data_IF_509733516337
#
_entry.id   IF_509733516337
#
_cell.length_a   1.000
_cell.length_b   1.000
_cell.length_c   1.000
_cell.angle_alpha   90.00
_cell.angle_beta   90.00
_cell.angle_gamma   90.00
#
_symmetry.space_group_name_H-M   'P 1'
#
loop_
_entity.id
_entity.type
_entity.pdbx_description
1 polymer ?
#
# COMPACT_ATOMS: atom_id res chain seq x y z
N UNK A 1 -0.77 42.35 -6.32
CA UNK A 1 0.19 41.28 -5.93
C UNK A 1 -0.50 40.82 -5.42
N UNK A 2 -0.55 39.75 -5.10
CA UNK A 2 -1.51 38.41 -3.91
C UNK A 2 -0.44 37.46 -3.49
N UNK A 3 0.39 37.08 -2.60
CA UNK A 3 1.21 35.73 -2.34
C UNK A 3 0.63 34.42 -2.79
N UNK A 4 0.15 33.78 -3.81
CA UNK A 4 0.06 32.86 -3.39
C UNK A 4 0.75 31.65 -2.06
N UNK A 5 0.02 31.62 -0.94
CA UNK A 5 0.69 30.69 -0.04
C UNK A 5 0.66 28.81 -0.26
N UNK A 6 1.90 28.48 -0.62
CA UNK A 6 2.09 27.02 -0.85
C UNK A 6 1.59 26.02 0.12
N UNK A 7 0.29 26.01 0.93
CA UNK A 7 0.48 25.32 1.92
C UNK A 7 0.63 23.98 1.62
N UNK A 8 1.81 23.77 2.16
CA UNK A 8 2.40 22.13 2.22
C UNK A 8 1.53 21.25 3.47
N UNK A 9 0.69 20.33 2.69
CA UNK A 9 -0.04 19.34 3.77
C UNK A 9 1.19 18.61 4.56
N UNK A 10 0.85 18.23 5.78
CA UNK A 10 1.79 17.13 6.51
C UNK A 10 1.68 16.12 6.40
N UNK A 11 3.07 15.54 5.88
CA UNK A 11 3.08 14.07 5.54
C UNK A 11 2.73 13.02 6.73
N UNK A 12 2.51 12.15 7.07
CA UNK A 12 2.42 10.63 7.46
C UNK A 12 3.67 10.06 6.15
N UNK A 13 4.73 9.37 6.21
CA UNK A 13 5.62 9.14 5.19
C UNK A 13 4.31 7.66 5.01
N UNK A 14 3.47 8.09 4.46
CA UNK A 14 2.57 6.96 3.35
C UNK A 14 3.56 6.27 2.36
N UNK A 15 4.73 6.75 2.05
CA UNK A 15 5.53 5.86 1.54
C UNK A 15 5.72 4.81 2.46
N UNK A 16 5.83 3.45 1.80
CA UNK A 16 5.65 2.26 2.34
C UNK A 16 7.78 2.72 2.97
N UNK A 17 7.51 1.72 4.14
CA UNK A 17 8.82 2.37 5.33
C UNK A 17 9.98 1.55 4.35
N UNK A 18 11.06 1.95 4.73
CA UNK A 18 12.49 2.34 3.89
C UNK A 18 12.15 0.46 3.96
N UNK A 19 11.90 -0.39 4.67
CA UNK A 19 11.94 -1.85 4.50
C UNK A 19 10.74 -2.34 3.93
N UNK A 20 9.54 -1.57 3.70
CA UNK A 20 8.54 -2.40 2.55
C UNK A 20 9.04 -1.69 1.39
N UNK A 21 9.47 -1.14 0.43
CA UNK A 21 10.43 -0.91 -0.24
C UNK A 21 11.63 -2.09 -0.17
N UNK A 22 12.54 -2.08 0.29
CA UNK A 22 13.06 -3.04 0.24
C UNK A 22 13.09 -4.35 0.15
N UNK A 23 11.99 -4.72 1.24
CA UNK A 23 11.36 -5.93 1.46
C UNK A 23 10.32 -6.46 -0.58
N UNK A 24 9.71 -5.30 -1.20
CA UNK A 24 9.11 -5.05 -2.50
C UNK A 24 10.84 -5.27 -3.62
N UNK A 25 11.53 -5.01 -3.03
CA UNK A 25 12.66 -4.79 -3.99
C UNK A 25 13.55 -6.46 -3.84
N UNK A 26 13.49 -7.16 -2.84
CA UNK A 26 14.38 -8.25 -2.30
C UNK A 26 12.58 -9.55 -2.56
N UNK A 27 11.78 -9.43 -2.53
CA UNK A 27 10.91 -9.81 -3.24
C UNK A 27 10.83 -10.38 -4.68
N UNK A 28 11.45 -9.13 -5.47
CA UNK A 28 11.82 -8.96 -6.92
C UNK A 28 13.04 -10.12 -7.51
N UNK A 29 14.30 -9.32 -6.42
CA UNK A 29 15.71 -9.61 -6.79
C UNK A 29 15.77 -11.38 -6.31
N UNK A 30 14.51 -11.72 -5.63
CA UNK A 30 14.54 -13.56 -5.33
C UNK A 30 14.15 -14.15 -6.39
N UNK A 31 14.25 -13.68 -7.63
CA UNK A 31 14.24 -14.83 -8.75
C UNK A 31 13.43 -15.18 -9.46
N UNK A 32 11.79 -14.58 -8.83
CA UNK A 32 10.76 -14.99 -9.75
C UNK A 32 9.95 -13.46 -10.74
N UNK A 33 10.73 -12.69 -11.06
CA UNK A 33 10.88 -11.88 -12.11
C UNK A 33 11.73 -11.41 -12.98
N UNK A 34 12.66 -11.46 -12.91
CA UNK A 34 13.86 -11.21 -13.90
C UNK A 34 13.91 -11.05 -15.25
N UNK A 35 13.37 -9.60 -15.46
CA UNK A 35 13.27 -8.77 -16.50
C UNK A 35 14.71 -8.05 -16.05
N UNK A 36 15.58 -8.18 -17.44
CA UNK A 36 16.89 -7.35 -17.37
C UNK A 36 16.24 -5.61 -17.41
N UNK A 37 16.80 -5.20 -15.95
CA UNK A 37 17.07 -3.50 -15.92
C UNK A 37 17.51 -2.85 -16.63
N UNK A 38 17.54 -2.19 -17.60
CA UNK A 38 18.41 -1.68 -18.33
C UNK A 38 18.80 -0.33 -17.11
N UNK A 39 20.29 -0.64 -17.01
CA UNK A 39 20.68 -0.02 -16.45
C UNK A 39 20.51 1.45 -16.70
N UNK A 40 20.09 2.71 -15.47
CA UNK A 40 19.92 4.00 -15.63
C UNK A 40 21.25 4.94 -16.07
N UNK A 41 21.79 5.02 -17.38
CA UNK A 41 22.20 5.78 -18.22
C UNK A 41 21.99 5.79 -19.40
N UNK A 42 21.02 6.66 -19.69
CA UNK A 42 20.72 7.11 -20.96
C UNK A 42 20.09 8.01 -20.80
N UNK A 43 20.57 9.33 -20.73
CA UNK A 43 19.68 10.56 -20.78
C UNK A 43 19.51 11.31 -22.19
N UNK A 44 18.50 10.04 -22.71
CA UNK A 44 17.76 10.54 -24.57
C UNK A 44 16.40 10.26 -24.51
N UNK A 45 15.53 11.26 -24.07
CA UNK A 45 13.97 11.22 -24.51
C UNK A 45 14.06 10.80 -26.07
N UNK A 46 13.84 10.09 -26.52
CA UNK A 46 13.03 9.88 -27.88
C UNK A 46 11.70 8.46 -27.61
N UNK A 47 10.30 9.59 -28.55
CA UNK A 47 9.41 9.00 -28.51
C UNK A 47 9.41 7.12 -29.13
N UNK A 48 8.91 6.60 -28.36
CA UNK A 48 8.02 5.15 -28.37
C UNK A 48 6.76 5.27 -27.92
N UNK A 49 5.43 5.46 -29.04
CA UNK A 49 4.24 5.62 -28.51
C UNK A 49 3.87 4.07 -28.46
N UNK A 50 3.05 3.55 -27.63
CA UNK A 50 2.66 3.05 -27.42
C UNK A 50 1.80 2.47 -26.24
N UNK A 51 0.14 2.58 -26.11
CA UNK A 51 -0.99 2.76 -25.50
C UNK A 51 -1.11 3.22 -23.96
N UNK A 52 -2.51 3.97 -24.62
CA UNK A 52 -3.23 4.87 -23.18
C UNK A 52 -2.35 4.47 -21.75
N UNK A 53 -2.20 5.29 -21.43
CA UNK A 53 -1.64 5.79 -20.09
C UNK A 53 -2.49 6.96 -20.22
N UNK A 54 -3.87 6.96 -19.40
CA UNK A 54 -4.65 7.99 -18.94
C UNK A 54 -4.13 9.18 -18.34
N UNK A 55 -3.05 9.87 -18.13
CA UNK A 55 -2.19 10.12 -17.16
C UNK A 55 -3.20 11.16 -16.88
N UNK A 56 -3.29 10.95 -15.73
CA UNK A 56 -4.41 11.60 -14.58
C UNK A 56 -3.38 13.08 -14.18
N UNK A 57 -4.39 13.91 -14.44
CA UNK A 57 -3.99 15.27 -14.44
C UNK A 57 -4.24 16.06 -12.81
N UNK A 58 -3.29 16.71 -12.56
CA UNK A 58 -3.44 17.68 -11.03
C UNK A 58 -3.97 18.29 -11.34
N UNK A 59 -5.11 19.32 -10.67
CA UNK A 59 -5.16 20.15 -10.60
C UNK A 59 -5.60 20.65 -9.45
N UNK A 60 -4.41 21.97 -9.02
CA UNK A 60 -4.26 22.87 -7.81
C UNK A 60 -5.26 23.17 -7.17
N UNK A 61 -6.10 23.76 -8.39
CA UNK A 61 -7.53 24.41 -8.04
C UNK A 61 -8.60 23.85 -7.47
N UNK A 62 -8.64 22.90 -7.24
CA UNK A 62 -9.77 22.00 -7.31
C UNK A 62 -9.45 21.74 -5.27
N UNK A 63 -10.37 21.63 -5.07
CA UNK A 63 -10.67 21.07 -3.69
C UNK A 63 -9.87 19.21 -3.30
N UNK A 64 -9.24 19.65 -1.72
CA UNK A 64 -8.69 18.68 -1.34
C UNK A 64 -9.41 16.74 -1.70
N UNK A 65 -10.51 17.50 -1.17
CA UNK A 65 -11.13 16.19 -1.23
C UNK A 65 -12.57 16.65 -1.39
N UNK A 66 -13.17 16.66 -2.74
CA UNK A 66 -14.47 16.78 -2.60
C UNK A 66 -15.91 16.01 -2.56
N UNK A 67 -15.54 15.05 -1.77
CA UNK A 67 -16.52 14.36 -1.05
C UNK A 67 -16.71 15.15 0.37
N UNK A 68 -15.99 15.51 0.68
CA UNK A 68 -15.73 16.21 2.41
C UNK A 68 -16.19 17.74 2.69
N UNK A 69 -17.30 17.82 3.10
CA UNK A 69 -18.18 18.84 3.51
C UNK A 69 -17.78 19.14 4.84
N UNK A 70 -15.88 19.61 4.77
CA UNK A 70 -15.81 20.55 5.94
C UNK A 70 -15.25 21.78 6.01
N UNK A 71 -15.97 23.12 6.85
CA UNK A 71 -15.79 24.39 7.14
C UNK A 71 -14.00 24.08 7.45
N UNK A 72 -13.61 25.07 6.41
CA UNK A 72 -12.15 25.54 6.24
C UNK A 72 -11.66 25.70 7.86
N UNK A 73 -11.72 26.72 8.67
CA UNK A 73 -11.63 26.27 10.02
C UNK A 73 -11.17 25.12 11.04
N UNK A 74 -12.83 23.95 10.62
CA UNK A 74 -12.20 23.03 11.01
C UNK A 74 -12.17 21.93 10.76
N UNK A 75 -11.39 22.02 9.08
CA UNK A 75 -10.56 21.04 8.54
C UNK A 75 -8.92 21.76 8.85
N UNK A 76 -8.87 23.02 9.22
CA UNK A 76 -7.17 23.36 9.79
C UNK A 76 -6.86 22.48 10.77
N UNK A 77 -8.20 22.72 11.86
CA UNK A 77 -8.19 21.83 13.71
C UNK A 77 -8.20 20.84 13.41
N UNK A 78 -8.52 19.93 12.32
CA UNK A 78 -9.14 18.66 12.11
C UNK A 78 -7.70 18.22 11.44
N UNK A 79 -6.68 18.37 10.77
CA UNK A 79 -5.47 18.36 10.01
C UNK A 79 -4.30 18.58 11.55
N UNK A 80 -4.82 19.75 12.70
CA UNK A 80 -3.62 20.27 13.53
C UNK A 80 -3.75 18.35 14.39
N UNK A 81 -4.99 18.13 14.65
CA UNK A 81 -5.04 17.20 15.44
C UNK A 81 -4.52 15.75 14.95
N UNK A 82 -4.97 15.47 13.73
CA UNK A 82 -4.52 14.16 13.15
C UNK A 82 -2.93 14.52 13.30
N UNK A 83 -2.39 15.24 12.73
CA UNK A 83 -0.88 15.52 12.17
C UNK A 83 -0.14 15.53 14.11
N UNK A 84 -0.90 15.96 15.06
CA UNK A 84 -0.32 15.84 16.49
C UNK A 84 -0.39 13.89 17.10
N UNK A 85 -1.35 13.27 16.43
CA UNK A 85 -1.54 11.87 16.40
C UNK A 85 -0.30 10.78 15.78
N UNK A 86 -0.08 11.57 14.49
CA UNK A 86 0.99 10.61 13.60
C UNK A 86 2.73 11.31 14.31
N UNK A 87 2.63 12.65 14.92
CA UNK A 87 4.02 12.90 15.66
C UNK A 87 4.42 12.10 16.61
N UNK A 88 3.04 11.89 17.52
CA UNK A 88 2.71 10.81 18.52
C UNK A 88 3.71 9.54 18.35
N UNK A 89 3.27 8.90 16.74
CA UNK A 89 3.49 7.62 16.47
C UNK A 89 4.83 7.92 15.75
N UNK A 90 5.77 8.99 15.08
CA UNK A 90 6.96 8.77 14.65
C UNK A 90 7.70 9.12 15.79
N UNK A 91 7.45 9.63 16.49
CA UNK A 91 8.87 10.16 18.05
C UNK A 91 9.61 8.92 18.67
N UNK A 92 7.84 7.99 19.07
CA UNK A 92 8.04 6.94 19.41
C UNK A 92 9.03 5.79 19.01
N UNK A 93 8.19 5.71 17.20
CA UNK A 93 8.95 4.49 16.18
C UNK A 93 10.45 4.83 16.29
N UNK A 94 10.79 5.65 16.00
CA UNK A 94 12.02 5.97 15.97
C UNK A 94 13.47 6.42 17.17
N UNK A 95 12.74 6.16 18.35
CA UNK A 95 13.57 5.74 19.61
C UNK A 95 13.46 4.57 19.68
N UNK A 96 12.91 3.48 19.16
CA UNK A 96 13.23 2.27 18.78
C UNK A 96 14.52 1.68 18.59
N UNK A 97 14.89 2.16 17.51
CA UNK A 97 16.35 1.88 17.33
C UNK A 97 17.90 2.40 17.64
N UNK A 98 17.77 2.85 18.63
CA UNK A 98 19.00 3.52 19.19
C UNK A 98 18.80 3.03 20.59
N UNK A 99 18.47 2.30 21.31
CA UNK A 99 18.68 2.05 22.78
C UNK A 99 19.16 0.87 22.89
N UNK A 100 20.41 0.21 23.02
CA UNK A 100 20.75 -0.84 23.45
C UNK A 100 19.89 -2.25 24.52
N UNK A 101 19.81 -3.20 23.82
CA UNK A 101 19.76 -4.48 24.79
C UNK A 101 19.23 -4.74 26.16
N UNK A 102 18.65 -3.67 27.09
CA UNK A 102 18.90 -3.99 28.53
C UNK A 102 17.07 -3.42 29.34
N UNK A 103 16.62 -2.66 28.65
CA UNK A 103 15.14 -2.44 28.91
C UNK A 103 14.08 -2.83 28.02
N UNK A 104 14.13 -3.76 27.40
CA UNK A 104 13.13 -4.12 25.83
C UNK A 104 11.76 -4.18 26.33
N UNK A 105 11.54 -4.81 27.86
CA UNK A 105 10.28 -5.50 27.75
C UNK A 105 8.94 -4.21 28.93
N UNK A 106 9.84 -3.08 28.81
CA UNK A 106 8.71 -1.81 29.55
C UNK A 106 8.35 -0.91 28.21
N UNK A 107 10.00 -0.77 27.28
CA UNK A 107 9.84 -0.51 26.36
C UNK A 107 8.79 -0.27 25.44
N UNK A 108 8.31 -1.95 25.03
CA UNK A 108 7.19 -2.33 24.04
C UNK A 108 6.07 -2.57 24.59
N UNK A 109 6.09 -2.17 25.96
CA UNK A 109 4.36 -2.38 26.37
C UNK A 109 4.23 -0.84 25.94
N UNK A 110 5.30 0.50 26.64
CA UNK A 110 4.51 1.48 26.37
C UNK A 110 4.28 1.82 24.68
N UNK A 111 5.12 1.81 23.36
CA UNK A 111 5.25 1.85 22.31
C UNK A 111 3.66 1.39 22.23
N UNK A 112 3.38 -0.32 22.13
CA UNK A 112 2.09 -0.53 21.72
C UNK A 112 0.94 0.45 22.46
N UNK A 113 0.73 0.76 23.74
CA UNK A 113 -0.13 1.26 24.31
C UNK A 113 -0.22 2.70 23.50
N UNK A 114 0.82 3.16 23.12
CA UNK A 114 0.96 4.68 22.06
C UNK A 114 0.07 4.71 21.00
N UNK A 115 0.09 3.30 20.45
CA UNK A 115 -0.21 2.98 19.26
C UNK A 115 -1.64 2.68 19.03
N UNK A 116 -2.29 1.83 20.08
CA UNK A 116 -3.70 1.38 20.70
C UNK A 116 -4.13 2.92 21.15
N UNK A 117 -3.47 4.06 21.91
CA UNK A 117 -4.36 5.57 22.34
C UNK A 117 -4.31 6.02 20.55
N UNK A 118 -3.26 5.96 19.89
CA UNK A 118 -3.28 6.62 18.67
C UNK A 118 -4.86 6.08 17.70
N UNK A 119 -4.87 5.03 17.83
CA UNK A 119 -6.37 4.17 17.04
C UNK A 119 -7.58 4.41 17.11
N UNK A 120 -7.75 4.82 18.99
CA UNK A 120 -8.92 5.40 19.44
C UNK A 120 -8.91 6.94 18.80
N UNK A 121 -7.20 7.46 19.46
CA UNK A 121 -8.15 8.66 18.85
C UNK A 121 -8.39 8.97 17.50
N UNK A 122 -7.98 8.31 16.48
CA UNK A 122 -8.09 8.31 14.69
C UNK A 122 -9.55 8.13 14.57
N UNK A 123 -10.08 6.82 15.57
CA UNK A 123 -11.41 6.33 15.88
C UNK A 123 -12.13 7.71 16.10
N UNK A 124 -12.05 8.25 17.22
CA UNK A 124 -12.82 9.17 17.37
C UNK A 124 -13.17 10.66 16.53
N UNK A 125 -11.83 10.72 15.59
CA UNK A 125 -12.04 11.86 14.65
C UNK A 125 -12.85 11.38 13.62
N UNK A 126 -12.73 9.83 12.93
CA UNK A 126 -13.15 9.36 12.06
C UNK A 126 -15.09 9.57 12.23
N UNK A 127 -15.35 9.38 14.17
CA UNK A 127 -16.66 9.59 14.14
C UNK A 127 -17.40 10.89 14.11
N UNK A 128 -16.40 11.93 14.36
CA UNK A 128 -16.67 13.28 14.02
C UNK A 128 -16.61 13.89 12.71
N UNK A 129 -15.62 12.86 11.71
CA UNK A 129 -15.47 13.33 10.37
C UNK A 129 -16.09 12.26 9.60
N UNK A 130 -16.42 11.49 9.44
CA UNK A 130 -17.23 10.16 8.76
C UNK A 130 -16.24 9.94 6.90
N UNK A 131 -16.62 11.54 6.71
CA UNK A 131 -16.25 11.68 4.92
C UNK A 131 -14.68 12.19 5.03
N UNK A 132 -13.88 12.70 5.39
CA UNK A 132 -12.61 12.78 5.54
C UNK A 132 -11.37 11.44 5.35
N UNK A 133 -10.96 11.43 4.20
CA UNK A 133 -10.61 10.31 3.48
C UNK A 133 -8.86 9.80 4.49
N UNK A 134 -8.19 10.72 4.69
CA UNK A 134 -6.78 10.41 5.45
C UNK A 134 -6.86 9.90 6.83
N UNK A 135 -8.19 10.33 7.37
CA UNK A 135 -8.08 9.14 8.38
C UNK A 135 -8.11 7.52 8.87
N UNK A 136 -8.76 7.32 7.58
CA UNK A 136 -9.04 5.50 7.24
C UNK A 136 -7.78 5.18 7.06
N UNK A 137 -6.80 6.07 6.16
CA UNK A 137 -5.34 5.39 5.61
C UNK A 137 -4.46 5.46 6.66
N UNK A 138 -4.29 6.49 7.80
CA UNK A 138 -3.73 6.61 8.90
C UNK A 138 -4.08 5.68 9.69
N UNK A 139 -5.19 5.74 10.33
CA UNK A 139 -6.13 4.03 11.19
C UNK A 139 -5.38 2.98 10.51
N UNK A 140 -5.61 2.70 9.24
CA UNK A 140 -5.13 1.76 8.25
C UNK A 140 -3.19 1.43 8.45
N UNK A 141 -2.42 2.40 8.51
CA UNK A 141 -1.06 2.34 8.73
C UNK A 141 -1.03 1.91 10.33
N UNK A 142 -1.92 2.78 11.27
CA UNK A 142 -1.11 2.79 12.62
C UNK A 142 -1.54 1.15 13.37
N UNK A 143 -3.03 0.57 12.50
CA UNK A 143 -3.20 -0.94 12.73
C UNK A 143 -2.22 -1.59 12.24
N UNK A 144 -1.44 -1.55 11.10
CA UNK A 144 -0.47 -2.50 10.14
C UNK A 144 0.68 -2.81 11.54
N UNK A 145 1.51 -1.15 11.64
CA UNK A 145 2.59 -0.76 12.89
C UNK A 145 2.45 -1.58 14.10
N UNK A 146 1.10 -1.62 14.48
CA UNK A 146 0.49 -2.06 15.61
C UNK A 146 0.37 -3.94 15.80
N UNK A 147 0.16 -4.42 14.64
CA UNK A 147 0.46 -5.84 14.57
C UNK A 147 2.19 -6.46 14.30
N UNK A 148 2.65 -5.50 13.63
CA UNK A 148 4.32 -5.57 13.69
C UNK A 148 4.77 -5.95 14.56
N UNK A 149 4.57 -4.82 15.64
CA UNK A 149 5.16 -4.58 16.60
C UNK A 149 4.67 -5.56 18.02
N UNK A 150 3.35 -5.91 17.88
CA UNK A 150 3.06 -7.77 18.75
C UNK A 150 3.56 -8.20 17.98
N UNK A 151 4.29 -8.26 17.39
CA UNK A 151 4.76 -9.78 16.48
C UNK A 151 6.61 -9.64 16.47
N UNK A 152 6.77 -8.64 16.86
CA UNK A 152 8.85 -8.40 16.96
C UNK A 152 9.44 -9.32 17.93
N UNK A 153 8.81 -9.87 18.38
CA UNK A 153 9.84 -11.24 19.44
C UNK A 153 10.27 -12.21 18.20
N UNK A 154 9.91 -12.41 16.89
CA UNK A 154 9.58 -13.16 16.22
C UNK A 154 10.89 -13.32 15.20
N UNK A 155 12.00 -13.73 14.95
CA UNK A 155 12.73 -13.63 14.21
C UNK A 155 12.36 -14.08 12.83
N UNK A 156 11.33 -13.70 12.21
CA UNK A 156 10.85 -13.71 11.01
C UNK A 156 11.64 -12.43 10.16
N UNK A 157 12.24 -12.66 8.94
CA UNK A 157 12.94 -11.75 8.20
C UNK A 157 11.25 -11.03 7.28
N UNK A 158 9.99 -11.60 7.42
CA UNK A 158 8.78 -10.76 7.04
C UNK A 158 7.90 -9.81 8.24
N UNK A 159 8.26 -9.01 8.17
CA UNK A 159 7.02 -8.57 9.94
C UNK A 159 5.58 -8.98 9.41
N UNK A 160 4.85 -8.36 8.40
CA UNK A 160 3.89 -8.55 7.73
C UNK A 160 3.16 -9.57 7.45
N UNK A 161 4.06 -10.97 7.23
CA UNK A 161 3.56 -12.13 7.40
C UNK A 161 2.51 -11.87 9.02
N UNK A 162 2.69 -11.05 9.46
CA UNK A 162 1.87 -11.32 11.18
C UNK A 162 0.39 -10.67 10.95
N UNK A 163 0.33 -9.99 9.73
CA UNK A 163 -0.92 -9.73 9.58
C UNK A 163 -2.11 -10.79 9.45
N UNK A 164 -1.62 -11.66 8.77
CA UNK A 164 -2.06 -12.93 8.38
C UNK A 164 -2.08 -14.45 9.34
N UNK A 165 -1.74 -13.89 10.49
CA UNK A 165 -1.89 -15.05 12.10
C UNK A 165 -3.78 -14.55 12.04
N UNK A 166 -3.96 -15.78 12.68
CA UNK A 166 -5.64 -15.85 13.54
C UNK A 166 -6.13 -15.12 14.41
N UNK A 167 -4.56 -14.52 15.01
CA UNK A 167 -4.54 -13.83 15.99
C UNK A 167 -4.81 -12.20 15.71
N UNK A 168 -4.91 -11.71 14.86
CA UNK A 168 -4.40 -10.63 14.09
C UNK A 168 -5.58 -10.31 13.44
N UNK A 169 -6.87 -11.09 12.64
CA UNK A 169 -7.91 -11.31 12.19
C UNK A 169 -8.41 -9.94 12.32
N UNK A 170 -9.13 -9.51 13.23
CA UNK A 170 -10.09 -8.50 13.32
C UNK A 170 -9.25 -7.14 13.09
N UNK A 171 -7.95 -7.12 13.50
CA UNK A 171 -7.23 -5.57 13.18
C UNK A 171 -7.01 -5.71 11.71
N UNK A 172 -6.64 -6.75 11.25
CA UNK A 172 -6.39 -6.80 9.56
C UNK A 172 -7.60 -6.74 8.73
N UNK A 173 -8.96 -7.53 9.44
CA UNK A 173 -10.14 -6.84 8.54
C UNK A 173 -10.59 -5.34 8.51
N UNK A 174 -10.26 -4.97 9.91
CA UNK A 174 -10.49 -3.33 10.32
C UNK A 174 -9.10 -2.88 9.00
N UNK A 175 -7.96 -3.02 8.98
CA UNK A 175 -7.20 -2.18 7.86
C UNK A 175 -7.71 -2.58 6.61
N UNK A 176 -7.94 -3.46 6.00
CA UNK A 176 -8.24 -3.73 4.64
C UNK A 176 -9.65 -3.03 4.58
N UNK A 177 -10.49 -2.87 5.51
CA UNK A 177 -11.47 -2.26 4.96
C UNK A 177 -11.41 -0.92 5.29
N UNK A 178 -10.78 -0.12 6.13
CA UNK A 178 -10.00 1.15 6.03
C UNK A 178 -9.37 1.80 4.94
N UNK A 179 -8.86 0.79 4.45
CA UNK A 179 -7.96 1.21 3.07
C UNK A 179 -9.08 1.19 1.83
N UNK A 180 -9.59 0.71 1.55
CA UNK A 180 -11.35 0.15 0.91
C UNK A 180 -11.74 1.53 0.70
N UNK A 181 -13.01 2.06 2.57
CA UNK A 181 -13.08 3.02 2.21
C UNK A 181 -12.30 4.54 1.89
N UNK A 182 -11.04 4.66 2.06
CA UNK A 182 -9.82 5.75 1.98
C UNK A 182 -10.30 5.81 0.60
N UNK A 183 -9.99 4.87 -0.33
CA UNK A 183 -9.96 4.79 -1.72
C UNK A 183 -11.59 5.30 -2.51
N UNK A 184 -12.46 4.64 -1.61
CA UNK A 184 -13.71 5.13 -1.91
C UNK A 184 -14.20 6.36 -1.68
N UNK A 185 -13.47 6.86 -0.91
CA UNK A 185 -14.04 8.12 -0.68
C UNK A 185 -13.11 9.48 -1.44
N UNK A 186 -11.96 9.09 -1.67
CA UNK A 186 -10.92 10.14 -2.41
C UNK A 186 -11.46 9.52 -3.59
N UNK A 187 -11.78 8.57 -4.08
CA UNK A 187 -11.93 8.42 -5.88
C UNK A 187 -12.86 9.19 -6.53
N UNK A 188 -12.48 9.97 -7.93
CA UNK A 188 -13.73 11.18 -8.05
C UNK A 188 -14.85 10.00 -8.56
N UNK A 189 -15.59 10.97 -8.35
CA UNK A 189 -17.13 10.32 -9.05
C UNK A 189 -17.55 10.80 -10.11
N UNK A 190 -18.10 10.10 -11.09
CA UNK A 190 -18.50 10.18 -12.55
C UNK A 190 -20.04 11.33 -12.10
N UNK A 191 -20.22 11.64 -11.27
CA UNK A 191 -21.35 12.47 -11.22
C UNK A 191 -21.81 13.34 -11.62
N UNK A 192 -20.54 14.15 -12.23
CA UNK A 192 -20.66 15.53 -13.60
C UNK A 192 -20.33 14.65 -14.77
N UNK A 193 -21.35 15.01 -15.64
CA UNK A 193 -20.98 14.33 -17.01
C UNK A 193 -20.31 15.81 -18.06
N UNK A 194 -19.69 16.31 -17.76
CA UNK A 194 -18.49 17.55 -17.39
C UNK A 194 -17.49 17.45 -17.19
N UNK A 195 -17.62 16.63 -15.71
CA UNK A 195 -15.99 16.21 -15.36
C UNK A 195 -15.26 15.52 -15.76
N UNK A 196 -14.36 15.64 -16.02
CA UNK A 196 -12.87 14.96 -16.73
C UNK A 196 -12.50 14.35 -15.09
N UNK A 197 -13.21 12.81 -15.55
CA UNK A 197 -12.92 11.73 -14.46
C UNK A 197 -10.73 11.49 -14.39
N UNK A 198 -10.04 12.34 -15.24
CA UNK A 198 -8.83 12.28 -15.18
C UNK A 198 -8.13 13.40 -14.26
N UNK A 199 -8.84 14.08 -13.71
CA UNK A 199 -8.38 15.78 -13.35
C UNK A 199 -8.91 15.36 -11.61
N UNK A 200 -7.91 15.39 -10.30
CA UNK A 200 -7.92 15.64 -9.37
C UNK A 200 -6.91 16.31 -8.72
N UNK A 201 -7.20 16.65 -7.47
CA UNK A 201 -6.24 17.19 -6.68
C UNK A 201 -4.73 16.64 -5.83
N UNK A 202 -3.94 17.30 -5.46
CA UNK A 202 -2.70 16.86 -5.58
C UNK A 202 -3.14 15.97 -3.97
N UNK A 203 -3.79 16.39 -3.25
CA UNK A 203 -4.09 15.28 -2.60
C UNK A 203 -4.56 14.32 -2.32
N UNK A 204 -5.62 14.30 -3.41
CA UNK A 204 -6.60 12.96 -3.84
C UNK A 204 -5.11 11.65 -4.82
N UNK A 205 -4.61 12.73 -5.49
CA UNK A 205 -3.42 12.27 -6.27
C UNK A 205 -2.94 11.14 -5.24
N UNK A 206 -1.59 12.02 -4.30
CA UNK A 206 -1.14 11.36 -3.16
C UNK A 206 -1.74 10.27 -2.35
N UNK A 207 -2.86 10.30 -2.03
CA UNK A 207 -3.60 9.53 -1.35
C UNK A 207 -4.05 8.14 -1.36
N UNK A 208 -4.55 8.65 -2.90
CA UNK A 208 -4.69 6.97 -4.03
C UNK A 208 -3.91 6.49 -4.40
N UNK A 209 -2.81 7.13 -4.59
CA UNK A 209 -1.73 6.75 -4.85
C UNK A 209 -0.83 5.42 -4.01
N UNK A 210 -0.66 5.77 -2.50
CA UNK A 210 -0.39 5.55 -1.50
C UNK A 210 -1.36 3.99 -1.48
N UNK A 211 -2.81 3.89 -1.06
CA UNK A 211 -3.81 3.59 -0.31
C UNK A 211 -3.95 2.22 -1.38
N UNK A 212 -4.14 2.80 -3.18
CA UNK A 212 -4.37 1.38 -3.84
C UNK A 212 -2.95 0.45 -3.34
N UNK A 213 -1.30 1.15 -3.46
CA UNK A 213 -0.30 0.69 -2.81
C UNK A 213 -0.09 -0.36 -1.84
N UNK A 214 -0.92 0.49 -1.04
CA UNK A 214 -0.63 -0.76 0.43
C UNK A 214 -1.90 -1.59 0.34
N UNK A 215 -2.67 -1.74 -0.78
CA UNK A 215 -4.30 -2.48 -0.50
C UNK A 215 -3.43 -3.62 -1.57
N UNK A 216 -2.65 -3.34 -2.35
CA UNK A 216 -2.11 -4.31 -3.74
C UNK A 216 -1.20 -5.14 -3.08
N UNK A 217 -0.51 -4.42 -2.04
CA UNK A 217 0.08 -5.62 -1.25
C UNK A 217 0.06 -6.08 -0.10
N UNK A 218 -1.12 -6.08 0.08
CA UNK A 218 -1.89 -7.23 1.17
C UNK A 218 -2.64 -8.08 0.28
N UNK A 219 -3.19 -7.97 -0.86
CA UNK A 219 -3.04 -8.76 -1.58
C UNK A 219 -2.41 -9.41 -2.21
N UNK A 220 -0.98 -9.12 -3.03
CA UNK A 220 -0.15 -9.77 -3.22
C UNK A 220 0.47 -10.86 -1.89
N UNK A 221 0.76 -10.21 -0.67
CA UNK A 221 0.65 -11.25 0.47
C UNK A 221 -0.09 -12.52 0.45
N UNK A 222 -1.47 -12.03 0.43
CA UNK A 222 -2.38 -13.26 0.48
C UNK A 222 -2.13 -14.25 -0.75
N UNK A 223 -1.88 -13.52 -2.10
CA UNK A 223 -1.63 -14.51 -2.76
C UNK A 223 -0.58 -15.30 -2.54
N UNK A 224 0.55 -14.85 -2.15
CA UNK A 224 2.04 -15.51 -1.86
C UNK A 224 1.48 -16.59 -1.03
N UNK A 225 0.64 -16.48 0.70
CA UNK A 225 0.55 -16.88 1.39
C UNK A 225 -0.10 -18.25 1.03
N UNK A 226 -1.16 -18.13 -0.34
CA UNK A 226 -2.14 -19.20 -0.53
C UNK A 226 -1.13 -20.24 -1.47
N UNK A 227 0.19 -19.57 -2.10
CA UNK A 227 1.20 -20.30 -3.24
C UNK A 227 1.53 -21.15 -1.93
N UNK A 228 2.10 -21.08 -0.83
CA UNK A 228 2.88 -21.90 0.31
C UNK A 228 1.82 -22.50 0.71
N UNK A 229 0.57 -22.28 0.93
CA UNK A 229 -0.10 -23.21 1.35
C UNK A 229 -0.85 -24.52 0.37
N UNK A 230 -0.61 -23.88 -0.76
CA UNK A 230 -0.97 -24.73 -1.96
C UNK A 230 0.53 -26.14 -2.00
N UNK A 231 1.68 -25.49 -2.23
CA UNK A 231 2.45 -26.33 -2.28
C UNK A 231 3.05 -27.28 -0.94
N UNK A 232 2.53 -26.79 0.27
CA UNK A 232 2.35 -27.49 1.47
C UNK A 232 1.62 -28.80 1.62
N UNK A 233 -0.08 -28.82 0.38
CA UNK A 233 -1.09 -29.48 1.37
C UNK A 233 -0.50 -31.01 1.61
N UNK A 234 0.70 -31.64 0.86
CA UNK A 234 1.05 -32.69 1.84
C UNK A 234 1.26 -32.88 2.97
N UNK A 235 1.02 -32.23 3.87
CA UNK A 235 0.70 -32.37 5.28
C UNK A 235 -0.63 -31.73 5.70
N UNK A 236 -1.26 -32.48 6.75
CA UNK A 236 -2.30 -33.10 7.09
C UNK A 236 -3.06 -32.17 8.29
N UNK A 237 -2.59 -30.98 8.18
CA UNK A 237 -2.92 -30.00 9.53
C UNK A 237 -3.68 -28.63 8.84
N UNK A 238 -5.23 -28.63 8.82
CA UNK A 238 -6.03 -27.78 9.13
C UNK A 238 -5.52 -26.69 10.33
N UNK A 239 -4.28 -25.58 9.94
CA UNK A 239 -4.55 -24.04 10.30
C UNK A 239 -5.39 -23.27 10.03
N UNK A 240 -5.96 -23.12 11.33
CA UNK A 240 -7.18 -21.84 11.51
C UNK A 240 -6.29 -20.94 10.21
N UNK A 241 -7.01 -20.40 8.95
CA UNK A 241 -6.27 -19.36 7.64
C UNK A 241 -6.99 -17.79 8.69
N UNK A 242 -5.69 -16.78 8.99
CA UNK A 242 -5.76 -15.68 9.23
C UNK A 242 -5.63 -15.02 8.51
N UNK A 243 -5.97 -13.28 8.59
CA UNK A 243 -5.53 -12.30 7.60
C UNK A 243 -7.35 -11.94 7.23
N UNK A 244 -7.14 -10.56 6.88
CA UNK A 244 -8.59 -9.76 6.79
C UNK A 244 -9.75 -11.00 6.31
N UNK A 245 -10.56 -10.89 6.63
CA UNK A 245 -11.88 -11.73 6.54
C UNK A 245 -12.54 -11.47 5.12
N UNK A 246 -12.57 -10.35 4.43
CA UNK A 246 -12.81 -10.39 2.70
C UNK A 246 -11.73 -11.32 2.02
N UNK A 247 -11.09 -10.97 2.23
CA UNK A 247 -9.66 -12.50 1.64
C UNK A 247 -9.95 -13.53 1.73
N UNK A 248 -9.94 -14.10 2.77
CA UNK A 248 -10.69 -15.11 3.18
C UNK A 248 -11.56 -16.03 1.96
N UNK A 249 -12.91 -15.41 1.92
CA UNK A 249 -13.34 -15.33 1.31
C UNK A 249 -12.72 -16.30 -0.39
N UNK A 250 -11.99 -15.33 -0.99
CA UNK A 250 -11.02 -15.38 -1.85
C UNK A 250 -10.21 -17.14 -2.03
N UNK A 251 -10.94 -17.61 -2.37
CA UNK A 251 -10.23 -19.05 -2.66
C UNK A 251 -8.76 -19.22 -4.03
N UNK A 252 -8.71 -18.38 -4.93
CA UNK A 252 -8.04 -18.58 -6.01
C UNK A 252 -6.83 -17.74 -5.26
N UNK A 253 -5.75 -18.35 -6.07
CA UNK A 253 -3.88 -17.28 -5.69
C UNK A 253 -4.53 -16.74 -7.23
N UNK A 254 -4.53 -17.15 -7.95
CA UNK A 254 -4.59 -16.13 -9.42
C UNK A 254 -5.58 -14.76 -9.01
N UNK A 255 -6.57 -14.86 -8.49
CA UNK A 255 -7.28 -14.00 -8.40
C UNK A 255 -7.11 -12.88 -7.48
N UNK A 256 -6.64 -13.16 -6.72
CA UNK A 256 -5.67 -12.46 -5.24
C UNK A 256 -4.43 -11.50 -6.39
N UNK A 257 -3.66 -12.39 -6.77
CA UNK A 257 -2.51 -11.64 -7.95
C UNK A 257 -3.59 -10.60 -9.05
N UNK A 258 -4.56 -10.89 -9.57
CA UNK A 258 -4.99 -10.59 -10.62
C UNK A 258 -5.40 -8.88 -9.89
N UNK A 259 -6.68 -8.79 -8.80
CA UNK A 259 -6.67 -7.84 -7.51
C UNK A 259 -5.36 -7.20 -7.22
N UNK A 260 -4.52 -7.41 -6.81
CA UNK A 260 -3.26 -6.72 -6.71
C UNK A 260 -2.85 -5.99 -8.27
N UNK A 261 -2.63 -6.59 -8.86
CA UNK A 261 -2.29 -6.07 -10.21
C UNK A 261 -3.10 -4.97 -10.74
N UNK A 262 -4.37 -5.18 -10.26
CA UNK A 262 -5.33 -3.81 -10.56
C UNK A 262 -4.96 -2.81 -9.39
N UNK A 263 -4.92 -3.11 -8.48
CA UNK A 263 -4.37 -1.86 -7.38
C UNK A 263 -3.15 -1.53 -7.15
N UNK A 264 -2.22 -2.00 -7.91
CA UNK A 264 -1.03 -1.79 -8.83
C UNK A 264 -1.08 -0.64 -10.06
N UNK A 265 -1.61 -1.18 -10.44
CA UNK A 265 -2.33 -0.62 -11.76
C UNK A 265 -2.36 1.18 -11.42
N UNK A 266 -3.56 0.99 -10.82
CA UNK A 266 -4.15 2.35 -10.09
C UNK A 266 -3.30 2.67 -9.69
N UNK A 267 -2.35 2.73 -8.70
CA UNK A 267 -1.17 3.40 -7.86
C UNK A 267 -0.36 4.00 -8.40
N UNK A 268 0.09 3.25 -9.95
CA UNK A 268 1.21 3.88 -11.08
C UNK A 268 0.23 4.73 -12.02
N UNK A 269 -1.04 4.71 -12.16
CA UNK A 269 -1.74 6.10 -12.72
C UNK A 269 -2.07 7.12 -12.14
N UNK A 270 -1.28 7.08 -10.67
CA UNK A 270 -1.50 8.09 -9.98
C UNK A 270 0.22 8.23 -9.40
N UNK A 271 0.93 7.89 -10.04
CA UNK A 271 2.48 8.30 -10.29
C UNK A 271 3.38 7.64 -9.23
N UNK A 272 3.13 6.66 -8.83
CA UNK A 272 4.00 5.12 -8.00
C UNK A 272 4.46 4.53 -9.10
N UNK A 273 5.67 4.61 -9.55
CA UNK A 273 6.67 3.84 -10.59
C UNK A 273 7.11 2.27 -10.26
N UNK A 274 7.15 2.14 -8.74
CA UNK A 274 7.25 1.20 -7.96
C UNK A 274 5.43 -0.03 -8.62
N UNK A 275 4.73 0.96 -8.01
CA UNK A 275 3.30 -0.37 -8.28
C UNK A 275 3.39 -0.08 -10.09
N UNK A 276 3.84 1.01 -10.77
CA UNK A 276 3.36 0.74 -12.34
C UNK A 276 4.57 -0.39 -12.67
N UNK A 277 5.55 -0.91 -12.02
CA UNK A 277 6.21 -1.83 -12.48
C UNK A 277 5.69 -3.44 -11.77
N UNK A 278 5.27 -3.14 -10.26
CA UNK A 278 4.77 -4.66 -9.67
C UNK A 278 2.99 -4.63 -10.10
N UNK A 279 2.36 -3.88 -11.17
CA UNK A 279 1.47 -4.17 -12.02
C UNK A 279 1.59 -5.27 -12.86
N UNK A 280 2.83 -4.93 -13.77
CA UNK A 280 3.54 -5.94 -14.66
C UNK A 280 3.61 -7.35 -14.31
N UNK A 281 4.50 -7.07 -13.06
CA UNK A 281 5.08 -8.30 -12.36
C UNK A 281 4.28 -9.00 -11.80
N UNK A 282 2.57 -8.69 -11.42
CA UNK A 282 1.70 -9.53 -10.47
C UNK A 282 0.48 -9.85 -11.71
N UNK A 283 0.40 -9.23 -12.81
CA UNK A 283 -0.43 -9.84 -13.85
C UNK A 283 -0.11 -11.11 -14.35
N UNK A 284 -1.26 -11.96 -13.97
CA UNK A 284 -1.14 -13.73 -14.66
C UNK A 284 -0.89 -13.74 -16.29
N UNK A 285 -1.60 -12.86 -16.86
CA UNK A 285 -1.49 -12.90 -18.60
C UNK A 285 0.10 -12.37 -18.58
N UNK A 286 0.61 -11.32 -18.15
CA UNK A 286 1.93 -10.54 -18.59
C UNK A 286 3.15 -12.08 -18.23
N UNK A 287 2.87 -12.51 -17.01
CA UNK A 287 3.61 -13.75 -16.79
C UNK A 287 3.95 -14.84 -17.46
N UNK A 288 2.52 -15.14 -18.17
CA UNK A 288 2.10 -16.32 -19.17
C UNK A 288 3.02 -15.72 -20.30
N UNK A 289 2.82 -14.60 -20.58
CA UNK A 289 3.22 -14.60 -22.25
C UNK A 289 4.65 -13.73 -22.38
N UNK A 290 4.92 -13.81 -20.61
CA UNK A 290 7.06 -13.53 -20.71
C UNK A 290 7.17 -14.85 -20.60
N UNK A 291 6.71 -15.77 -19.79
CA UNK A 291 7.02 -17.39 -19.71
C UNK A 291 6.85 -18.30 -21.33
N UNK A 292 6.19 -17.73 -22.36
CA UNK A 292 6.14 -17.76 -23.17
C UNK A 292 7.29 -17.79 -24.38
N UNK A 293 7.17 -16.33 -24.32
CA UNK A 293 8.50 -15.72 -25.17
C UNK A 293 9.77 -16.40 -24.54
N UNK A 294 9.87 -16.54 -23.30
CA UNK A 294 11.19 -16.93 -22.67
C UNK A 294 11.53 -18.26 -23.04
N UNK A 295 10.89 -19.40 -22.86
CA UNK A 295 10.72 -20.63 -23.67
C UNK A 295 11.33 -20.35 -25.28
N UNK A 296 10.59 -19.72 -25.81
CA UNK A 296 10.96 -19.81 -27.36
C UNK A 296 12.04 -19.18 -27.24
N UNK A 297 12.88 -18.21 -26.54
CA UNK A 297 13.77 -17.37 -27.10
C UNK A 297 15.09 -18.95 -26.35
N UNK A 298 14.66 -19.29 -25.30
CA UNK A 298 15.70 -20.58 -24.94
C UNK A 298 15.82 -21.52 -25.94
N UNK A 299 14.96 -21.72 -26.72
CA UNK A 299 14.55 -23.05 -27.50
C UNK A 299 15.63 -22.11 -28.60
N UNK A 300 15.37 -21.11 -29.02
CA UNK A 300 16.77 -20.31 -30.74
C UNK A 300 17.74 -20.56 -30.11
N UNK A 301 18.19 -20.10 -28.93
CA UNK A 301 19.20 -20.29 -28.65
C UNK A 301 20.04 -21.68 -28.18
N UNK A 302 19.35 -22.77 -28.03
CA UNK A 302 19.71 -23.80 -28.36
C UNK A 302 19.80 -24.59 -29.50
N UNK A 303 18.78 -23.95 -30.55
CA UNK A 303 19.35 -24.72 -31.62
C UNK A 303 20.43 -24.29 -32.42
N UNK A 304 20.80 -22.80 -32.19
CA UNK A 304 21.84 -22.30 -32.50
C UNK A 304 23.20 -22.49 -32.35
N UNK A 305 23.46 -23.33 -30.73
CA UNK A 305 24.69 -23.80 -30.21
C UNK A 305 24.65 -25.28 -30.92
N UNK A 306 23.61 -26.22 -31.24
CA UNK A 306 23.78 -27.15 -31.79
C UNK A 306 24.82 -27.08 -33.34
#
# INVERSE_FOLDING_TARGET
>A
MASAATITSPKINLKLTSNDSAVLQALFDNGEGAFPIPSSTDSSAENTAAVDSQTINIDDSLPAFPRCHIGEAALRSLKDRELAIVRRIQDNGSLSSTFSTQQASSSSSTSTHILEQAIDDLSSLIAEYPDYPPLYANRAQALRVLIQFKHSDTNSTDKDAAIFHPKNKDLATKLLSNLSKAISLASPTPTDPNRDTTSVSAAQYRLLSNTHMHRGYLLLKAGKIRKEEEENTNQTQQTERGGPEQLLAISSRDQLEEMASQDFFEAGRYGNEVAKQLSVGTNPYAKMCGAIVKEALKKEIEEFQS
#
